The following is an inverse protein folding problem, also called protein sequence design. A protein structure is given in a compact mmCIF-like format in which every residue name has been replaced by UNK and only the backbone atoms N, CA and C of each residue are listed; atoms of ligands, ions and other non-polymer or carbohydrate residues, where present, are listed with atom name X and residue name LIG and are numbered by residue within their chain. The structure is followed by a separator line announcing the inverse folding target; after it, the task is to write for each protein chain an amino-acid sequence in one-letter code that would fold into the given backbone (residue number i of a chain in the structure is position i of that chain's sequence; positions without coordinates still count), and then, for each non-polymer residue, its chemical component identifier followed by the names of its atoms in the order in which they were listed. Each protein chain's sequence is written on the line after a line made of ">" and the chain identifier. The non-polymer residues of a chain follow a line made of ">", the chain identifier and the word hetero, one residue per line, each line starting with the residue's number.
data_IF_766693475054
#
_entry.id   IF_766693475054
#
_cell.length_a   1.000
_cell.length_b   1.000
_cell.length_c   1.000
_cell.angle_alpha   90.00
_cell.angle_beta   90.00
_cell.angle_gamma   90.00
#
_symmetry.space_group_name_H-M   'P 1'
#
loop_
_entity.id
_entity.type
_entity.pdbx_description
1 polymer ?
#
# COMPACT_ATOMS: atom_id res chain seq x y z
N UNK A 1 -10.88 5.76 48.40
CA UNK A 1 -11.61 6.55 47.72
C UNK A 1 -10.28 6.07 46.05
N UNK A 2 -10.37 5.58 45.64
CA UNK A 2 -9.57 5.54 44.38
C UNK A 2 -9.99 6.56 43.23
N UNK A 3 -8.79 7.12 42.89
CA UNK A 3 -8.84 8.37 41.97
C UNK A 3 -9.21 7.78 40.50
N UNK A 4 -10.65 8.09 39.70
CA UNK A 4 -10.78 7.85 37.92
C UNK A 4 -9.70 7.94 37.22
N UNK A 5 -8.71 7.67 36.86
CA UNK A 5 -7.47 7.75 35.82
C UNK A 5 -8.58 9.25 34.99
N UNK A 6 -7.44 10.66 34.84
CA UNK A 6 -7.85 11.26 34.42
C UNK A 6 -8.34 10.95 33.15
N UNK A 7 -9.20 11.30 32.30
CA UNK A 7 -9.27 11.47 30.87
C UNK A 7 -8.73 12.34 30.33
N UNK A 8 -7.60 12.07 29.36
CA UNK A 8 -6.61 13.08 28.75
C UNK A 8 -7.53 13.25 27.65
N UNK A 9 -8.05 14.41 27.49
CA UNK A 9 -8.87 14.42 26.30
C UNK A 9 -7.70 15.25 24.40
N UNK A 10 -7.27 13.75 24.31
CA UNK A 10 -6.69 13.75 23.13
C UNK A 10 -7.50 13.43 21.95
N UNK A 11 -7.50 14.60 21.83
CA UNK A 11 -8.64 14.88 20.44
C UNK A 11 -7.58 14.40 19.39
N UNK A 12 -7.77 13.22 18.69
CA UNK A 12 -7.08 13.46 17.21
C UNK A 12 -7.31 14.68 16.44
N UNK A 13 -6.25 15.71 16.33
CA UNK A 13 -6.13 15.99 15.74
C UNK A 13 -6.07 15.99 13.83
N UNK A 14 -6.76 16.00 13.00
CA UNK A 14 -6.71 15.42 11.72
C UNK A 14 -5.69 16.80 10.89
N UNK A 15 -4.43 15.53 10.70
CA UNK A 15 -3.46 16.19 9.79
C UNK A 15 -3.61 17.11 9.04
N UNK A 16 -4.51 17.41 8.51
CA UNK A 16 -4.86 18.62 7.43
C UNK A 16 -5.41 19.78 8.10
N UNK A 17 -5.72 19.26 9.92
CA UNK A 17 -5.94 20.46 10.57
C UNK A 17 -4.52 21.50 11.19
N UNK A 18 -3.64 20.82 10.92
CA UNK A 18 -2.29 20.94 11.24
C UNK A 18 -1.75 22.06 10.40
N UNK A 19 -1.76 23.60 10.00
CA UNK A 19 -1.12 24.40 9.40
C UNK A 19 0.04 24.36 9.69
N UNK A 20 0.71 24.22 8.70
CA UNK A 20 2.11 24.29 9.01
C UNK A 20 2.32 26.14 8.47
N UNK A 21 2.36 26.81 9.77
CA UNK A 21 2.32 28.32 9.24
C UNK A 21 3.92 28.72 9.87
N UNK A 22 4.84 28.05 10.38
CA UNK A 22 6.36 28.56 10.20
C UNK A 22 6.69 28.59 8.63
N UNK A 23 7.64 29.52 8.62
CA UNK A 23 7.96 30.13 7.41
C UNK A 23 9.84 29.21 7.32
N UNK A 24 9.92 28.53 8.49
CA UNK A 24 10.87 27.63 8.75
C UNK A 24 10.68 26.07 8.26
N UNK A 25 9.56 25.81 8.49
CA UNK A 25 9.61 24.57 7.91
C UNK A 25 9.26 23.94 6.97
N UNK A 26 8.54 25.45 6.15
CA UNK A 26 7.42 25.14 4.67
C UNK A 26 8.68 25.18 3.93
N UNK A 27 10.11 25.60 3.42
CA UNK A 27 11.11 25.69 2.66
C UNK A 27 11.72 24.01 2.62
N UNK A 28 12.01 24.03 3.98
CA UNK A 28 12.59 22.58 4.15
C UNK A 28 11.70 21.36 3.63
N UNK A 29 10.49 21.47 4.06
CA UNK A 29 9.81 20.72 3.25
C UNK A 29 9.78 20.31 1.67
N UNK A 30 9.51 21.81 1.05
CA UNK A 30 9.56 21.81 0.03
C UNK A 30 10.90 20.89 -0.84
N UNK A 31 12.27 21.62 -0.21
CA UNK A 31 13.27 20.73 -0.46
C UNK A 31 13.57 19.56 -0.19
N UNK A 32 12.68 18.89 0.81
CA UNK A 32 12.80 17.72 0.90
C UNK A 32 11.76 16.80 -0.09
N UNK A 33 10.72 16.99 -0.59
CA UNK A 33 10.24 17.08 -1.88
C UNK A 33 11.24 17.17 -3.30
N UNK A 34 11.45 18.39 -3.61
CA UNK A 34 12.41 18.07 -4.86
C UNK A 34 13.47 17.39 -4.55
N UNK A 35 14.48 16.71 -3.59
CA UNK A 35 15.58 16.03 -3.65
C UNK A 35 15.45 14.46 -3.31
N UNK A 36 14.15 14.22 -2.19
CA UNK A 36 14.10 13.04 -1.62
C UNK A 36 13.10 12.37 -2.61
N UNK A 37 12.13 12.91 -2.79
CA UNK A 37 11.19 11.82 -3.91
C UNK A 37 11.62 11.73 -4.90
N UNK A 38 12.07 12.20 -5.63
CA UNK A 38 12.71 11.44 -6.90
C UNK A 38 13.79 10.44 -6.18
N UNK A 39 14.31 10.42 -5.61
CA UNK A 39 15.25 9.82 -5.11
C UNK A 39 14.54 7.99 -4.39
N UNK A 40 13.47 8.39 -3.92
CA UNK A 40 12.85 7.52 -3.34
C UNK A 40 11.79 6.81 -4.22
N UNK A 41 11.31 7.04 -5.46
CA UNK A 41 10.92 6.75 -6.40
C UNK A 41 11.55 5.89 -7.11
N UNK A 42 12.97 6.46 -7.88
CA UNK A 42 14.51 6.11 -8.10
C UNK A 42 14.02 4.45 -7.83
N UNK A 43 14.64 4.40 -6.10
CA UNK A 43 15.01 3.26 -5.76
C UNK A 43 13.86 2.29 -5.47
N UNK A 44 12.69 2.80 -5.64
CA UNK A 44 10.93 1.87 -5.59
C UNK A 44 10.77 1.07 -6.61
N UNK A 45 11.47 1.95 -7.50
CA UNK A 45 10.78 1.11 -9.20
C UNK A 45 10.81 -0.50 -9.59
N UNK A 46 11.99 -0.97 -8.66
CA UNK A 46 11.72 -2.71 -8.59
C UNK A 46 10.25 -2.70 -8.23
N UNK A 47 9.79 -2.20 -6.93
CA UNK A 47 8.10 -2.40 -6.82
C UNK A 47 7.40 -1.99 -8.01
N UNK A 48 7.38 -0.69 -8.63
CA UNK A 48 6.49 -0.97 -9.92
C UNK A 48 6.71 -1.90 -10.74
N UNK A 49 7.66 -2.24 -10.85
CA UNK A 49 8.12 -3.45 -12.09
C UNK A 49 7.76 -4.80 -11.37
N UNK A 50 7.47 -4.99 -10.62
CA UNK A 50 6.87 -6.20 -9.56
C UNK A 50 5.24 -5.89 -9.79
N UNK A 51 4.73 -5.20 -9.96
CA UNK A 51 3.62 -4.76 -9.82
C UNK A 51 3.08 -4.96 -11.60
N UNK A 52 3.81 -4.52 -12.39
CA UNK A 52 3.70 -4.64 -13.64
C UNK A 52 3.41 -5.81 -14.09
N UNK A 53 4.52 -6.39 -13.79
CA UNK A 53 4.54 -8.24 -14.21
C UNK A 53 3.63 -9.37 -13.48
N UNK A 54 2.82 -8.28 -12.73
CA UNK A 54 1.58 -9.07 -11.64
C UNK A 54 0.36 -8.52 -12.78
N UNK A 55 0.74 -7.17 -13.21
CA UNK A 55 -0.52 -6.69 -14.18
C UNK A 55 -0.42 -7.64 -15.76
N UNK A 56 0.84 -8.23 -16.03
CA UNK A 56 0.65 -8.93 -17.30
C UNK A 56 0.88 -10.36 -17.31
N UNK A 57 0.48 -10.96 -15.88
CA UNK A 57 0.77 -12.31 -15.98
C UNK A 57 -1.03 -12.43 -15.79
N UNK A 58 -1.39 -11.32 -14.58
CA UNK A 58 -3.41 -11.09 -15.11
C UNK A 58 -3.76 -10.70 -16.57
N UNK A 59 -3.44 -10.12 -17.11
CA UNK A 59 -3.58 -10.50 -18.70
C UNK A 59 -2.99 -11.62 -19.56
N UNK A 60 -2.91 -13.01 -19.09
CA UNK A 60 -2.04 -14.32 -19.87
C UNK A 60 -0.24 -14.17 -20.12
N UNK A 61 -0.14 -12.85 -20.00
CA UNK A 61 1.29 -12.63 -20.52
C UNK A 61 2.35 -13.55 -19.76
N UNK A 62 3.47 -13.51 -20.51
CA UNK A 62 4.12 -14.59 -19.63
C UNK A 62 5.11 -13.53 -19.08
N UNK A 63 5.59 -13.83 -18.13
CA UNK A 63 7.04 -13.04 -17.21
C UNK A 63 8.40 -13.80 -17.05
N UNK A 64 9.48 -12.83 -17.12
CA UNK A 64 10.40 -13.21 -16.73
C UNK A 64 10.77 -13.53 -15.25
N UNK A 65 11.09 -14.25 -14.82
CA UNK A 65 11.53 -15.08 -13.01
C UNK A 65 12.36 -13.86 -12.99
N UNK A 66 12.02 -13.32 -11.83
CA UNK A 66 12.76 -12.18 -10.69
C UNK A 66 12.67 -11.99 -9.31
N UNK A 67 13.23 -12.06 -8.75
CA UNK A 67 13.49 -12.06 -6.99
C UNK A 67 12.82 -11.04 -7.11
N UNK A 68 12.04 -11.01 -5.64
CA UNK A 68 11.40 -9.72 -5.28
C UNK A 68 11.16 -10.36 -3.66
N UNK A 69 11.73 -9.21 -2.83
CA UNK A 69 11.55 -9.35 -1.40
C UNK A 69 10.07 -8.98 -0.73
N UNK A 70 10.15 -9.00 0.62
CA UNK A 70 8.73 -8.80 1.54
C UNK A 70 8.46 -7.64 1.50
N UNK A 71 9.25 -7.19 1.23
CA UNK A 71 9.23 -5.70 1.92
C UNK A 71 8.99 -4.63 0.27
N UNK A 72 8.86 -5.06 -1.09
CA UNK A 72 8.86 -4.58 -1.98
C UNK A 72 8.31 -3.68 -2.49
N UNK A 73 6.47 -3.98 -2.01
CA UNK A 73 5.84 -3.58 -2.49
C UNK A 73 5.07 -1.96 -1.29
N UNK A 74 5.53 -2.91 0.03
CA UNK A 74 5.19 -1.90 1.30
C UNK A 74 6.00 -0.67 1.36
N UNK A 75 7.52 -0.97 0.49
CA UNK A 75 8.45 0.65 -0.03
C UNK A 75 8.01 1.23 -0.81
N UNK A 76 7.11 0.74 -1.83
CA UNK A 76 6.64 1.56 -2.64
C UNK A 76 5.43 2.50 -2.12
N UNK A 77 4.41 1.35 -1.69
CA UNK A 77 3.64 2.29 -0.69
C UNK A 77 3.86 3.13 0.31
N UNK A 78 4.78 2.82 0.85
CA UNK A 78 5.34 4.30 2.28
C UNK A 78 5.92 5.49 1.19
N UNK A 79 6.51 5.56 -0.06
CA UNK A 79 6.97 6.63 -1.17
C UNK A 79 5.84 7.15 -1.28
N UNK A 80 4.67 6.43 -1.75
CA UNK A 80 3.23 7.12 -1.98
C UNK A 80 2.85 7.96 -1.45
N UNK A 81 2.58 7.28 0.06
CA UNK A 81 2.04 8.41 1.23
C UNK A 81 2.74 9.42 1.63
N UNK A 82 4.24 9.27 1.35
CA UNK A 82 5.07 11.00 1.60
C UNK A 82 4.66 11.46 0.42
N UNK A 83 4.74 10.90 -0.75
CA UNK A 83 4.46 11.76 -1.83
C UNK A 83 3.17 12.60 -1.57
N UNK A 84 2.08 11.99 -1.32
CA UNK A 84 0.54 12.51 -1.41
C UNK A 84 0.92 13.59 -0.05
N UNK A 85 1.88 13.43 1.47
CA UNK A 85 1.97 14.41 2.12
C UNK A 85 2.24 15.52 1.44
N UNK A 86 3.20 15.17 0.90
CA UNK A 86 4.36 16.91 0.50
C UNK A 86 3.17 17.39 -0.70
N UNK A 87 2.57 16.40 -1.46
CA UNK A 87 1.74 17.29 -2.34
C UNK A 87 0.27 17.96 -1.66
N UNK A 88 0.15 17.99 -0.28
CA UNK A 88 -0.76 18.56 0.60
C UNK A 88 -0.18 19.94 0.78
N UNK A 89 1.28 20.11 0.65
CA UNK A 89 2.03 21.26 1.24
C UNK A 89 2.46 21.79 -0.03
N UNK A 90 2.47 21.36 -0.98
CA UNK A 90 2.81 21.93 -2.27
C UNK A 90 2.28 21.40 -3.51
N UNK A 91 1.46 22.25 -4.28
CA UNK A 91 0.42 21.06 -5.55
C UNK A 91 1.34 20.75 -6.42
N UNK A 92 2.16 19.76 -6.87
CA UNK A 92 3.04 19.89 -7.75
C UNK A 92 2.68 18.41 -9.03
N UNK A 93 2.19 19.21 -10.17
CA UNK A 93 1.48 18.66 -11.41
C UNK A 93 2.09 16.93 -11.83
N UNK A 94 3.24 17.30 -11.85
CA UNK A 94 4.18 16.07 -12.38
C UNK A 94 4.26 15.21 -11.29
N UNK A 95 4.73 15.29 -9.95
CA UNK A 95 3.99 14.61 -9.31
C UNK A 95 3.25 13.67 -8.98
N UNK A 96 2.10 14.69 -9.00
CA UNK A 96 0.61 13.99 -9.23
C UNK A 96 0.50 13.25 -10.36
N UNK A 97 0.72 13.49 -11.44
CA UNK A 97 0.96 12.63 -12.68
C UNK A 97 1.56 11.45 -12.35
N UNK A 98 2.71 11.45 -11.86
CA UNK A 98 3.88 9.97 -11.44
C UNK A 98 3.08 9.36 -10.37
N UNK A 99 2.36 9.55 -9.67
CA UNK A 99 1.05 8.99 -8.76
C UNK A 99 -0.10 8.20 -9.68
N UNK A 100 -0.52 9.05 -10.16
CA UNK A 100 -1.42 8.58 -11.22
C UNK A 100 -0.87 7.47 -11.92
N UNK A 101 0.18 7.42 -12.72
CA UNK A 101 0.91 6.44 -13.48
C UNK A 101 1.17 4.78 -13.01
N UNK A 102 1.90 5.06 -11.30
CA UNK A 102 1.74 4.50 -10.73
C UNK A 102 0.24 3.52 -10.03
N UNK A 103 -0.28 4.13 -10.12
CA UNK A 103 -1.68 3.60 -9.22
C UNK A 103 -2.48 3.13 -10.36
N UNK A 104 -2.52 3.33 -11.47
CA UNK A 104 -2.74 2.92 -12.78
C UNK A 104 -2.27 1.50 -12.95
N UNK A 105 -0.84 1.14 -12.57
CA UNK A 105 -0.04 -0.26 -12.53
C UNK A 105 -0.75 -0.57 -11.16
N UNK A 106 -0.76 -0.36 -10.19
CA UNK A 106 -1.42 -0.80 -9.25
C UNK A 106 -3.01 -1.88 -9.62
N UNK A 107 -3.78 -1.14 -10.03
CA UNK A 107 -5.08 -1.43 -10.27
C UNK A 107 -4.52 -2.40 -11.27
N UNK A 108 -4.34 -2.75 -12.22
CA UNK A 108 -3.91 -3.45 -12.97
C UNK A 108 -2.92 -4.64 -12.34
N UNK A 109 -2.14 -4.70 -11.12
CA UNK A 109 -2.38 -5.76 -10.80
C UNK A 109 -3.18 -6.51 -9.32
N UNK A 110 -4.17 -5.77 -9.28
CA UNK A 110 -4.96 -6.40 -8.41
C UNK A 110 -6.35 -7.32 -9.63
N UNK A 111 -5.80 -8.52 -8.47
CA UNK A 111 -6.53 -9.66 -8.99
C UNK A 111 -8.37 -9.58 -8.82
N UNK A 112 -9.34 -10.26 -9.94
CA UNK A 112 -10.65 -9.59 -9.94
C UNK A 112 -11.44 -9.62 -8.77
N UNK A 113 -11.03 -10.38 -7.74
CA UNK A 113 -11.53 -10.34 -6.05
C UNK A 113 -11.04 -9.83 -5.31
N UNK A 114 -10.18 -8.78 -5.57
CA UNK A 114 -9.67 -7.54 -4.69
C UNK A 114 -8.61 -8.14 -4.27
N UNK A 115 -7.48 -9.19 -4.22
CA UNK A 115 -6.23 -10.11 -4.01
C UNK A 115 -5.17 -8.88 -4.40
N UNK A 116 -4.08 -8.34 -3.71
CA UNK A 116 -3.38 -7.64 -4.28
C UNK A 116 -1.96 -8.24 -3.82
N UNK A 117 -1.34 -8.95 -4.12
CA UNK A 117 0.25 -9.31 -4.02
C UNK A 117 0.79 -9.79 -4.88
N UNK A 118 1.57 -9.20 -5.61
CA UNK A 118 2.42 -9.42 -6.68
C UNK A 118 3.19 -10.83 -6.57
N UNK A 119 3.99 -11.14 -5.57
CA UNK A 119 4.86 -11.79 -5.38
C UNK A 119 4.15 -13.72 -5.56
N UNK A 120 3.05 -13.52 -5.13
CA UNK A 120 1.71 -14.90 -5.37
C UNK A 120 1.23 -14.85 -6.71
N UNK A 121 0.85 -13.44 -7.11
CA UNK A 121 0.32 -13.44 -8.80
C UNK A 121 1.16 -14.11 -9.52
N UNK A 122 2.86 -13.53 -9.53
CA UNK A 122 3.38 -13.79 -10.67
C UNK A 122 4.34 -15.21 -9.81
N UNK A 123 4.40 -15.87 -8.80
CA UNK A 123 5.00 -17.25 -8.44
C UNK A 123 6.33 -16.30 -8.58
N UNK A 124 7.21 -15.35 -8.20
CA UNK A 124 8.14 -15.10 -8.19
C UNK A 124 8.63 -14.61 -6.60
N UNK A 125 8.12 -15.46 -5.73
CA UNK A 125 7.97 -14.85 -4.31
C UNK A 125 10.11 -15.70 -4.03
N UNK A 126 10.37 -14.76 -3.54
CA UNK A 126 12.07 -15.30 -2.98
C UNK A 126 12.16 -15.98 -2.11
N UNK A 127 11.06 -16.87 -1.66
CA UNK A 127 11.61 -17.94 -0.82
C UNK A 127 10.49 -18.21 -0.25
N UNK A 128 9.56 -19.48 -0.73
CA UNK A 128 9.01 -20.52 0.52
C UNK A 128 8.55 -20.32 1.68
N UNK A 129 9.70 -20.32 2.38
CA UNK A 129 9.64 -20.38 4.12
C UNK A 129 9.10 -18.55 4.11
N UNK A 130 9.45 -17.56 3.65
CA UNK A 130 8.84 -16.34 4.29
C UNK A 130 7.84 -15.77 3.52
N UNK A 131 7.37 -16.31 2.49
CA UNK A 131 6.08 -15.74 1.95
C UNK A 131 4.98 -16.86 1.60
N UNK A 132 5.20 -17.86 1.60
CA UNK A 132 4.57 -19.24 1.45
C UNK A 132 4.08 -19.53 0.04
N UNK A 133 3.78 -20.86 -0.40
CA UNK A 133 3.54 -21.20 -2.02
C UNK A 133 2.07 -21.13 -2.19
N UNK A 134 1.31 -20.02 -1.31
CA UNK A 134 0.05 -19.93 -1.61
C UNK A 134 -0.44 -18.69 -0.86
N UNK A 135 -1.51 -18.09 -1.81
CA UNK A 135 -2.26 -17.10 -0.55
C UNK A 135 -2.71 -17.08 0.67
N UNK A 136 -2.45 -16.34 1.64
CA UNK A 136 -2.28 -16.17 3.32
C UNK A 136 -2.16 -17.37 3.90
N UNK A 137 -1.23 -18.06 3.35
CA UNK A 137 -0.43 -19.68 4.25
C UNK A 137 0.70 -19.13 4.26
N UNK A 138 1.32 -17.87 4.71
CA UNK A 138 2.46 -17.73 5.85
C UNK A 138 2.19 -16.62 6.15
N UNK A 139 1.21 -15.76 5.92
CA UNK A 139 0.77 -14.22 6.65
C UNK A 139 1.50 -13.69 7.55
N UNK A 140 2.23 -13.84 8.45
CA UNK A 140 3.51 -13.33 9.09
C UNK A 140 4.51 -12.89 7.98
N UNK A 141 5.01 -13.60 8.13
CA UNK A 141 6.47 -13.71 6.98
C UNK A 141 6.40 -13.09 5.86
N UNK A 142 5.07 -13.06 4.99
CA UNK A 142 4.75 -12.76 3.56
C UNK A 142 4.57 -11.55 3.32
N UNK A 143 4.10 -10.32 4.38
CA UNK A 143 3.59 -9.54 4.90
C UNK A 143 2.63 -8.81 3.69
N UNK A 144 1.96 -9.83 3.11
CA UNK A 144 0.91 -9.83 2.76
C UNK A 144 -0.29 -8.64 3.16
N UNK A 145 -0.63 -9.05 4.49
CA UNK A 145 -1.66 -7.67 5.09
C UNK A 145 -0.71 -6.43 5.54
N UNK A 146 0.36 -6.83 6.08
CA UNK A 146 1.32 -5.39 6.26
C UNK A 146 1.35 -3.92 5.05
N UNK A 147 1.75 -4.87 3.89
CA UNK A 147 1.58 -4.30 2.61
C UNK A 147 0.11 -3.41 2.18
N UNK A 148 -0.69 -4.31 2.92
CA UNK A 148 -1.86 -3.69 2.91
C UNK A 148 -2.26 -2.44 4.02
N UNK A 149 -1.93 -2.26 4.79
CA UNK A 149 -1.83 -1.54 5.85
C UNK A 149 -1.13 0.28 5.07
N UNK A 150 -0.37 -0.31 4.35
CA UNK A 150 0.38 0.65 3.81
C UNK A 150 -0.19 0.95 2.59
N UNK A 151 -0.65 0.67 1.74
CA UNK A 151 -1.28 0.72 0.70
C UNK A 151 -2.94 1.80 1.50
N UNK A 152 -3.12 1.40 2.48
CA UNK A 152 -4.55 1.90 2.62
C UNK A 152 -4.22 3.42 3.09
N UNK A 153 -3.28 3.34 3.75
CA UNK A 153 -2.97 4.96 4.77
C UNK A 153 -2.58 5.64 3.59
N UNK A 154 -2.20 5.35 1.99
CA UNK A 154 -1.16 6.10 1.02
C UNK A 154 -2.49 6.59 0.25
N UNK A 155 -3.40 5.36 -0.05
CA UNK A 155 -4.94 5.79 -0.79
C UNK A 155 -5.37 6.79 -0.37
N UNK A 156 -5.87 6.65 1.28
CA UNK A 156 -6.40 7.87 2.13
C UNK A 156 -6.02 9.31 1.95
N UNK A 157 -4.35 9.10 2.39
CA UNK A 157 -3.61 10.47 1.85
C UNK A 157 -3.58 11.34 0.57
N UNK A 158 -3.80 10.21 -0.41
CA UNK A 158 -3.95 10.68 -1.67
C UNK A 158 -5.13 10.94 -1.98
N UNK A 159 -6.38 10.27 -1.30
CA UNK A 159 -7.68 10.76 -1.96
C UNK A 159 -8.09 12.46 -1.17
N UNK A 160 -7.49 12.49 -0.13
CA UNK A 160 -7.77 14.00 1.08
C UNK A 160 -7.08 15.07 0.32
N UNK A 161 -5.65 14.61 -0.48
CA UNK A 161 -4.65 15.90 -1.24
C UNK A 161 -5.23 15.97 -2.46
N UNK A 162 -6.13 14.88 -2.99
CA UNK A 162 -5.84 15.53 -4.78
C UNK A 162 -7.78 15.03 -4.92
N UNK A 163 -8.62 14.23 -4.28
CA UNK A 163 -9.71 14.32 -4.58
C UNK A 163 -9.87 13.12 -5.64
N UNK A 164 -8.95 12.59 -5.86
CA UNK A 164 -8.70 11.32 -6.96
C UNK A 164 -9.32 10.05 -5.65
N UNK A 165 -9.75 9.21 -6.29
CA UNK A 165 -10.35 7.89 -5.80
C UNK A 165 -10.10 6.68 -6.21
N UNK A 166 -8.86 6.72 -7.36
CA UNK A 166 -8.69 5.35 -7.82
C UNK A 166 -8.05 4.33 -7.04
N UNK A 167 -6.88 4.97 -6.53
CA UNK A 167 -6.37 3.85 -5.25
C UNK A 167 -7.36 3.92 -3.74
N UNK A 168 -8.13 4.70 -3.43
CA UNK A 168 -9.41 4.43 -2.57
C UNK A 168 -10.04 3.41 -3.08
N UNK A 169 -10.76 3.09 -4.38
CA UNK A 169 -11.09 1.91 -4.95
C UNK A 169 -10.63 0.88 -4.62
N UNK A 170 -9.31 0.90 -5.33
CA UNK A 170 -8.45 -0.46 -5.50
C UNK A 170 -8.33 -0.79 -3.66
N UNK A 171 -8.16 0.05 -2.41
CA UNK A 171 -7.80 -0.54 -0.90
C UNK A 171 -9.32 -1.06 -0.67
N UNK A 172 -10.59 -0.50 -0.47
CA UNK A 172 -11.83 -0.80 -0.73
C UNK A 172 -12.07 -2.04 -1.09
N UNK A 173 -11.90 -2.56 -2.43
CA UNK A 173 -12.26 -3.42 -3.28
C UNK A 173 -10.90 -4.87 -2.09
N UNK A 174 -10.02 -4.79 -2.08
CA UNK A 174 -9.11 -5.58 -1.32
C UNK A 174 -9.43 -5.19 0.19
N UNK A 175 -9.98 -4.78 0.56
CA UNK A 175 -10.35 -4.29 2.19
C UNK A 175 -11.57 -5.64 2.30
N UNK A 176 -12.51 -5.49 1.05
CA UNK A 176 -13.69 -6.35 1.17
C UNK A 176 -13.24 -7.98 1.02
N UNK A 177 -12.49 -8.09 -0.49
CA UNK A 177 -11.57 -9.26 -0.43
C UNK A 177 -11.42 -10.31 1.23
N UNK A 178 -10.07 -8.84 1.69
CA UNK A 178 -9.98 -9.65 2.87
C UNK A 178 -10.84 -10.18 4.31
N UNK A 179 -11.95 -8.89 4.02
CA UNK A 179 -13.21 -9.40 4.73
C UNK A 179 -13.67 -10.96 4.61
N UNK A 180 -13.88 -11.13 3.39
CA UNK A 180 -14.52 -12.22 2.73
C UNK A 180 -13.71 -13.47 3.45
N UNK A 181 -12.51 -13.00 3.19
CA UNK A 181 -11.44 -14.20 3.46
C UNK A 181 -11.56 -14.58 5.17
N UNK A 182 -11.21 -13.55 5.95
CA UNK A 182 -10.80 -14.04 7.26
C UNK A 182 -11.94 -13.94 8.04
N UNK A 183 -12.83 -13.10 7.54
CA UNK A 183 -14.46 -13.24 8.30
C UNK A 183 -15.51 -14.67 7.94
N UNK A 184 -15.85 -14.26 6.56
CA UNK A 184 -16.74 -15.16 5.72
C UNK A 184 -16.33 -16.61 5.67
N UNK A 185 -14.97 -16.40 4.51
CA UNK A 185 -14.57 -17.70 3.99
C UNK A 185 -15.10 -18.06 2.75
N UNK A 186 -13.67 -18.11 1.75
CA UNK A 186 -13.94 -17.52 0.92
C UNK A 186 -13.69 -18.97 0.04
N UNK A 187 -13.95 -20.23 -1.11
CA UNK A 187 -13.66 -21.65 -1.00
C UNK A 187 -12.69 -21.59 -2.39
N UNK A 188 -11.89 -20.53 -2.49
CA UNK A 188 -10.50 -20.03 -3.28
C UNK A 188 -9.43 -20.55 -2.34
N UNK A 189 -10.21 -20.09 -0.97
CA UNK A 189 -8.86 -19.77 0.38
C UNK A 189 -9.15 -20.73 1.78
N UNK A 190 -7.90 -21.32 1.67
CA UNK A 190 -8.08 -21.90 3.29
C UNK A 190 -9.92 -22.92 3.14
N UNK A 191 -9.79 -23.68 2.31
CA UNK A 191 -10.66 -24.81 1.90
C UNK A 191 -11.93 -23.87 2.37
N UNK A 192 -12.54 -23.21 1.86
CA UNK A 192 -13.82 -22.07 2.55
C UNK A 192 -14.04 -21.67 3.24
N UNK A 193 -12.80 -22.08 4.39
CA UNK A 193 -12.85 -21.66 5.85
C UNK A 193 -12.54 -20.26 6.30
N UNK A 194 -13.53 -19.62 7.05
CA UNK A 194 -12.51 -17.85 7.38
C UNK A 194 -11.03 -18.64 8.16
N UNK A 195 -10.33 -17.33 7.75
CA UNK A 195 -8.95 -17.43 8.49
C UNK A 195 -8.53 -16.98 9.77
N UNK A 196 -9.28 -17.46 10.90
CA UNK A 196 -9.10 -17.25 12.56
C UNK A 196 -8.17 -16.67 13.05
N UNK A 197 -7.04 -17.45 12.63
CA UNK A 197 -5.53 -17.24 13.28
C UNK A 197 -4.41 -16.97 11.57
N UNK A 198 -3.90 -16.26 11.86
CA UNK A 198 -2.66 -15.95 11.05
C UNK A 198 -1.92 -17.16 11.05
N UNK A 199 -1.84 -18.10 9.55
CA UNK A 199 -1.09 -19.19 9.36
C UNK A 199 0.33 -18.37 9.40
N UNK A 200 1.55 -19.14 10.23
CA UNK A 200 2.64 -18.56 10.13
C UNK A 200 3.75 -19.24 11.84
#
# INVERSE_FOLDING_TARGET
>A
GAGSPADYPLKPVSYNDVEMTSDFWRPRLVTQRKTLVPWAFERTKPGVAHLQAAADVLKGKQVDKHRAHRFIDSDLYKVMEGAAYLLQLERDPELEKKMDEIIAVIGAAQEPNGYLYPSHTTRAGSSKHMMGDKPYTFVVHSHELYNMGHLYEAAVAYYETTGKDALLKIAEKNAQHINKVFFEGDPKYNDGKPIRQAPG
#
